data_IF_996939529910
#
_entry.id   IF_996939529910
#
_cell.length_a   1.000
_cell.length_b   1.000
_cell.length_c   1.000
_cell.angle_alpha   90.00
_cell.angle_beta   90.00
_cell.angle_gamma   90.00
#
_symmetry.space_group_name_H-M   'P 1'
#
loop_
_entity.id
_entity.type
_entity.pdbx_description
1 polymer ?
#
# COMPACT_ATOMS: atom_id res chain seq x y z
N UNK A 1 24.08 -12.41 -1.37
CA UNK A 1 23.38 -14.02 -0.94
C UNK A 1 23.31 -14.47 0.18
N UNK A 2 24.52 -14.91 1.48
CA UNK A 2 25.04 -15.32 2.54
C UNK A 2 23.99 -13.99 3.87
N UNK A 3 23.83 -13.38 3.32
CA UNK A 3 22.82 -12.22 4.48
C UNK A 3 21.49 -12.58 4.40
N UNK A 4 21.01 -12.34 2.93
CA UNK A 4 19.56 -13.00 2.40
C UNK A 4 19.22 -14.54 2.95
N UNK A 5 20.48 -15.66 2.59
CA UNK A 5 19.95 -16.28 3.34
C UNK A 5 19.76 -16.69 5.39
N UNK A 6 20.79 -15.84 5.62
CA UNK A 6 20.45 -15.74 6.73
C UNK A 6 19.04 -15.07 7.58
N UNK A 7 18.81 -13.98 6.40
CA UNK A 7 17.26 -13.56 6.79
C UNK A 7 16.48 -14.68 6.70
N UNK A 8 16.34 -15.05 5.48
CA UNK A 8 15.46 -16.30 5.62
C UNK A 8 15.24 -17.27 6.70
N UNK A 9 16.66 -17.97 7.29
CA UNK A 9 16.66 -18.59 7.89
C UNK A 9 16.04 -18.04 9.88
N UNK A 10 16.74 -17.23 9.51
CA UNK A 10 15.81 -15.75 10.89
C UNK A 10 14.46 -16.09 10.97
N UNK A 11 14.03 -15.91 9.57
CA UNK A 11 12.36 -15.66 9.41
C UNK A 11 12.02 -16.93 9.34
N UNK A 12 12.55 -18.26 9.34
CA UNK A 12 12.02 -19.35 9.37
C UNK A 12 11.92 -19.52 11.05
N UNK A 13 12.89 -19.39 11.93
CA UNK A 13 13.13 -19.62 13.24
C UNK A 13 12.49 -19.08 14.18
N UNK A 14 12.51 -17.66 14.11
CA UNK A 14 11.58 -16.65 14.80
C UNK A 14 10.95 -15.61 13.85
N UNK A 15 10.41 -16.24 13.35
CA UNK A 15 9.44 -15.08 12.73
C UNK A 15 9.30 -13.62 13.35
N UNK A 16 8.56 -13.74 14.61
CA UNK A 16 8.23 -12.71 15.19
C UNK A 16 9.71 -11.94 15.84
N UNK A 17 10.88 -11.89 15.47
CA UNK A 17 12.26 -10.82 15.61
C UNK A 17 12.43 -10.28 14.18
N UNK A 18 11.16 -10.51 13.23
CA UNK A 18 11.97 -9.91 11.88
C UNK A 18 10.84 -9.42 11.91
N UNK A 19 9.29 -8.64 12.47
CA UNK A 19 8.43 -8.20 12.36
C UNK A 19 8.79 -6.56 13.08
N UNK A 20 8.98 -6.80 14.14
CA UNK A 20 9.44 -5.06 14.45
C UNK A 20 10.66 -4.28 13.52
N UNK A 21 12.24 -5.06 13.37
CA UNK A 21 12.98 -3.97 12.31
C UNK A 21 12.28 -3.52 10.59
N UNK A 22 11.29 -4.65 10.46
CA UNK A 22 10.30 -4.29 9.05
C UNK A 22 9.78 -3.65 9.69
N UNK A 23 9.10 -3.56 10.25
CA UNK A 23 8.07 -2.10 10.66
C UNK A 23 8.71 -0.92 10.94
N UNK A 24 10.06 -0.76 11.43
CA UNK A 24 10.42 0.58 11.72
C UNK A 24 11.31 0.91 9.71
N UNK A 25 12.03 -0.28 9.31
CA UNK A 25 12.25 -0.55 8.19
C UNK A 25 10.94 0.75 7.20
N UNK A 26 10.04 0.53 7.30
CA UNK A 26 8.64 0.92 6.77
C UNK A 26 8.83 2.24 6.88
N UNK A 27 8.57 2.25 8.63
CA UNK A 27 7.86 4.11 8.72
C UNK A 27 9.48 4.58 8.38
N UNK A 28 10.35 4.28 8.48
CA UNK A 28 11.57 5.50 7.64
C UNK A 28 11.44 5.56 6.42
N UNK A 29 11.53 4.44 5.53
CA UNK A 29 11.18 4.84 4.15
C UNK A 29 9.66 5.60 4.15
N UNK A 30 8.62 5.21 4.61
CA UNK A 30 8.02 6.47 4.30
C UNK A 30 8.13 8.11 4.57
N UNK A 31 8.99 8.02 5.92
CA UNK A 31 9.32 9.14 6.20
C UNK A 31 10.54 9.65 5.01
N UNK A 32 11.28 8.69 5.09
CA UNK A 32 12.23 9.60 3.53
C UNK A 32 11.44 9.77 2.15
N UNK A 33 10.53 9.20 1.46
CA UNK A 33 9.69 9.50 0.70
C UNK A 33 9.02 10.74 0.59
N UNK A 34 8.55 10.76 1.94
CA UNK A 34 7.67 12.12 2.19
C UNK A 34 8.51 13.31 2.26
N UNK A 35 9.90 13.18 2.88
CA UNK A 35 10.90 14.02 2.87
C UNK A 35 11.31 14.52 1.56
N UNK A 36 11.70 13.61 0.70
CA UNK A 36 11.51 13.58 -0.81
C UNK A 36 10.81 14.35 -1.78
N UNK A 37 10.09 14.27 -1.27
CA UNK A 37 8.39 15.05 -2.02
C UNK A 37 8.68 16.28 -1.73
N UNK A 38 8.99 16.66 -0.62
CA UNK A 38 8.67 18.21 0.11
C UNK A 38 9.86 18.52 -0.85
N UNK A 39 10.79 17.91 -0.41
CA UNK A 39 12.17 19.08 -0.93
C UNK A 39 12.01 18.94 -2.27
N UNK A 40 12.08 18.18 -3.44
CA UNK A 40 11.53 18.43 -4.44
C UNK A 40 10.73 19.62 -4.98
N UNK A 41 9.53 19.73 -4.19
CA UNK A 41 8.34 20.69 -4.40
C UNK A 41 9.25 22.27 -4.00
N UNK A 42 10.51 22.15 -3.38
CA UNK A 42 10.91 23.47 -2.77
C UNK A 42 12.15 23.58 -4.17
N UNK A 43 12.76 22.54 -4.63
CA UNK A 43 13.54 22.50 -5.71
C UNK A 43 13.12 22.93 -7.11
N UNK A 44 12.23 22.28 -7.49
CA UNK A 44 11.94 22.19 -8.80
C UNK A 44 10.43 22.65 -9.20
N UNK A 45 9.82 23.78 -8.72
CA UNK A 45 8.85 24.55 -8.90
C UNK A 45 8.53 24.73 -10.18
N UNK A 46 9.00 25.23 -11.03
CA UNK A 46 8.74 26.34 -12.52
C UNK A 46 9.63 25.55 -13.48
N UNK A 47 10.45 24.29 -13.06
CA UNK A 47 10.44 23.04 -14.41
C UNK A 47 9.62 22.84 -15.43
N UNK A 48 9.54 23.51 -16.60
CA UNK A 48 8.26 22.95 -17.50
C UNK A 48 8.51 21.54 -17.87
N UNK A 49 8.93 20.54 -16.85
CA UNK A 49 9.18 18.50 -17.07
C UNK A 49 9.55 18.02 -16.02
N UNK A 50 9.05 19.10 -15.23
CA UNK A 50 9.41 18.17 -12.93
C UNK A 50 7.94 17.82 -13.37
N UNK A 51 7.64 16.26 -12.76
CA UNK A 51 6.01 15.79 -12.39
C UNK A 51 5.70 16.84 -11.36
N UNK A 52 4.51 17.36 -11.36
CA UNK A 52 3.45 18.11 -10.74
C UNK A 52 3.99 17.34 -8.98
N UNK A 53 4.49 17.52 -7.77
CA UNK A 53 4.81 17.03 -6.76
C UNK A 53 3.18 16.29 -6.41
N UNK A 54 2.26 16.81 -6.37
CA UNK A 54 0.75 16.04 -6.65
C UNK A 54 0.83 14.47 -7.24
N UNK A 55 1.38 14.32 -8.49
CA UNK A 55 1.64 13.29 -9.44
C UNK A 55 2.46 12.02 -8.40
N UNK A 56 3.40 12.67 -8.26
CA UNK A 56 4.66 11.77 -7.13
C UNK A 56 3.76 11.10 -5.90
N UNK A 57 3.44 12.16 -5.63
CA UNK A 57 2.40 12.12 -3.92
C UNK A 57 1.38 10.87 -3.72
N UNK A 58 0.67 10.90 -5.15
CA UNK A 58 -0.37 10.32 -5.49
C UNK A 58 0.37 8.92 -5.87
N UNK A 59 1.01 8.43 -6.87
CA UNK A 59 1.99 7.30 -7.51
C UNK A 59 2.77 6.70 -5.32
N UNK A 60 3.02 7.11 -5.25
CA UNK A 60 3.27 6.98 -3.58
C UNK A 60 2.54 6.49 -3.03
N UNK A 61 1.37 6.99 -3.07
CA UNK A 61 0.01 6.98 -1.93
C UNK A 61 -0.32 5.66 -2.57
N UNK A 62 -0.60 5.17 -3.96
CA UNK A 62 -1.28 4.06 -4.63
C UNK A 62 -0.11 3.16 -4.31
N UNK A 63 1.36 3.01 -4.47
CA UNK A 63 2.52 1.85 -4.70
C UNK A 63 2.13 1.46 -3.04
N UNK A 64 2.31 2.40 -2.12
CA UNK A 64 1.73 2.01 -0.14
C UNK A 64 0.78 0.96 -0.09
N UNK A 65 -0.70 1.67 -0.68
CA UNK A 65 -1.30 0.98 -0.33
C UNK A 65 -1.96 -0.08 -0.92
N UNK A 66 -0.97 -0.63 -1.90
CA UNK A 66 -0.73 -1.91 -2.99
C UNK A 66 0.00 -2.79 -2.74
N UNK A 67 1.38 -2.37 -2.87
CA UNK A 67 2.24 -3.15 -3.02
C UNK A 67 2.89 -3.25 -1.11
N UNK A 68 3.28 -2.04 -0.43
CA UNK A 68 3.95 -1.91 1.03
C UNK A 68 2.64 -2.72 1.86
N UNK A 69 1.44 -2.58 1.56
CA UNK A 69 0.45 -3.05 2.40
C UNK A 69 0.73 -4.75 2.09
N UNK A 70 0.09 -5.08 0.81
CA UNK A 70 0.86 -6.91 0.43
C UNK A 70 1.81 -7.68 1.10
N UNK A 71 3.02 -6.56 1.04
CA UNK A 71 3.90 -7.18 2.08
C UNK A 71 3.72 -7.37 3.89
N UNK A 72 3.44 -6.03 4.17
CA UNK A 72 2.89 -5.65 5.55
C UNK A 72 1.98 -7.09 6.20
N UNK A 73 1.00 -7.19 5.22
CA UNK A 73 -0.53 -7.89 5.40
C UNK A 73 0.36 -9.47 5.74
N UNK A 74 0.91 -9.80 4.64
CA UNK A 74 1.93 -11.09 4.91
C UNK A 74 2.27 -11.31 5.94
N UNK A 75 3.73 -10.39 6.22
CA UNK A 75 4.73 -10.74 7.14
C UNK A 75 3.89 -10.97 8.82
N UNK A 76 2.56 -9.53 8.94
CA UNK A 76 1.74 -9.67 9.96
C UNK A 76 0.74 -10.63 10.32
N UNK A 77 0.70 -11.23 9.28
CA UNK A 77 -0.12 -12.69 9.51
C UNK A 77 0.25 -13.72 9.44
N UNK A 78 1.59 -14.00 9.64
CA UNK A 78 2.46 -14.82 9.81
C UNK A 78 2.16 -16.26 10.99
N UNK A 79 1.56 -15.73 11.97
CA UNK A 79 0.72 -16.92 13.37
C UNK A 79 -0.73 -17.45 12.08
N UNK A 80 -1.34 -16.98 11.58
CA UNK A 80 -2.47 -17.56 11.18
C UNK A 80 -1.98 -17.84 9.20
N UNK A 81 -2.18 -19.44 9.14
CA UNK A 81 -1.38 -19.59 7.81
C UNK A 81 -2.58 -19.59 7.01
N UNK A 82 -3.96 -20.30 7.56
CA UNK A 82 -5.07 -20.17 6.47
C UNK A 82 -5.11 -18.86 6.05
N UNK A 83 -5.16 -17.67 6.80
CA UNK A 83 -5.49 -16.16 6.31
C UNK A 83 -4.18 -16.07 5.21
N UNK A 84 -3.03 -16.41 5.84
CA UNK A 84 -2.03 -15.67 4.97
C UNK A 84 -2.18 -16.60 3.71
N UNK A 85 -1.95 -17.80 3.55
CA UNK A 85 -2.70 -18.09 1.68
C UNK A 85 -3.34 -17.56 1.32
N UNK A 86 -4.92 -17.25 2.43
CA UNK A 86 -6.12 -16.06 1.22
C UNK A 86 -5.30 -15.26 0.75
N UNK A 87 -4.55 -14.15 1.57
CA UNK A 87 -3.90 -13.27 1.01
C UNK A 87 -2.59 -13.61 -0.07
N UNK A 88 -2.37 -14.90 0.14
CA UNK A 88 -1.18 -15.05 -0.89
C UNK A 88 -1.94 -15.07 -2.43
N UNK A 89 -2.82 -16.13 -2.31
CA UNK A 89 -3.92 -16.22 -3.30
C UNK A 89 -5.12 -15.27 -4.31
N UNK A 90 -5.07 -14.19 -3.07
CA UNK A 90 -5.78 -12.92 -4.08
C UNK A 90 -5.00 -11.65 -4.16
N UNK A 91 -3.85 -11.85 -4.15
CA UNK A 91 -2.57 -10.70 -4.30
C UNK A 91 -2.86 -9.78 -5.31
N UNK A 92 -3.64 -9.92 -6.64
CA UNK A 92 -3.87 -9.50 -7.62
C UNK A 92 -5.37 -8.46 -7.07
N UNK A 93 -6.22 -9.24 -7.44
CA UNK A 93 -7.71 -8.46 -6.87
C UNK A 93 -7.41 -8.33 -5.57
N UNK A 94 -6.92 -7.95 -4.20
CA UNK A 94 -6.71 -6.74 -2.96
C UNK A 94 -5.98 -5.96 -3.39
N UNK A 95 -4.86 -6.04 -4.45
CA UNK A 95 -4.05 -4.74 -4.69
C UNK A 95 -4.98 -3.96 -5.18
N UNK A 96 -6.06 -4.49 -6.47
CA UNK A 96 -6.48 -3.59 -7.49
C UNK A 96 -8.00 -3.25 -6.68
N UNK A 97 -8.40 -3.88 -6.01
CA UNK A 97 -9.69 -2.76 -4.55
C UNK A 97 -9.23 -2.02 -3.68
N UNK A 98 -7.83 -2.42 -3.39
CA UNK A 98 -7.13 -1.34 -2.41
C UNK A 98 -7.31 0.46 -3.71
N UNK A 99 -6.34 0.02 -4.63
CA UNK A 99 -6.38 1.24 -5.55
C UNK A 99 -7.62 1.69 -6.01
N UNK A 100 -8.89 0.42 -6.20
CA UNK A 100 -9.82 1.26 -6.26
C UNK A 100 -10.48 2.35 -5.19
N UNK A 101 -10.76 1.95 -4.08
CA UNK A 101 -10.93 2.22 -2.55
C UNK A 101 -10.59 3.18 -2.70
N UNK A 102 -9.00 3.77 -2.61
CA UNK A 102 -8.27 4.70 -2.51
C UNK A 102 -8.85 5.77 -3.91
N UNK A 103 -9.20 5.85 -5.35
CA UNK A 103 -9.46 5.92 -6.04
C UNK A 103 -10.78 6.70 -5.65
N UNK A 104 -12.08 5.90 -4.88
CA UNK A 104 -13.34 6.18 -4.84
C UNK A 104 -12.89 7.30 -4.20
N UNK A 105 -11.87 7.34 -2.92
CA UNK A 105 -11.99 8.29 -1.66
C UNK A 105 -11.64 9.58 -2.38
N UNK A 106 -10.43 9.30 -3.54
CA UNK A 106 -10.32 10.81 -4.45
C UNK A 106 -11.36 11.13 -4.71
N UNK A 107 -12.27 10.69 -5.54
CA UNK A 107 -12.60 11.10 -6.49
C UNK A 107 -14.11 12.04 -5.56
N UNK A 108 -14.47 11.48 -4.28
CA UNK A 108 -15.37 12.14 -3.46
C UNK A 108 -14.95 13.29 -2.69
N UNK A 109 -13.37 13.60 -2.55
CA UNK A 109 -13.06 14.94 -2.05
C UNK A 109 -12.77 15.72 -3.76
N UNK A 110 -13.17 15.12 -4.93
CA UNK A 110 -13.07 16.17 -5.60
C UNK A 110 -11.37 16.06 -6.49
N UNK A 111 -10.52 15.33 -6.15
CA UNK A 111 -9.36 15.46 -6.80
C UNK A 111 -8.87 14.36 -7.90
N UNK A 112 -9.93 13.23 -8.17
CA UNK A 112 -10.12 12.71 -9.52
C UNK A 112 -11.01 12.71 -10.10
N UNK A 113 -11.06 12.78 -11.41
CA UNK A 113 -12.30 12.14 -12.20
C UNK A 113 -13.39 11.27 -12.35
N UNK A 114 -14.24 11.19 -12.49
CA UNK A 114 -14.98 9.52 -12.09
C UNK A 114 -14.82 8.81 -13.47
N UNK A 115 -14.21 9.13 -14.51
CA UNK A 115 -14.29 8.42 -15.67
C UNK A 115 -12.64 7.94 -15.64
N UNK A 116 -11.78 8.43 -14.40
CA UNK A 116 -10.49 7.44 -13.65
C UNK A 116 -11.05 6.05 -13.34
N UNK A 117 -12.14 5.84 -13.15
CA UNK A 117 -12.36 4.14 -12.35
C UNK A 117 -12.88 2.95 -13.32
N UNK A 118 -12.82 3.49 -15.22
CA UNK A 118 -12.96 2.36 -15.86
C UNK A 118 -12.61 1.12 -15.54
N UNK A 119 -11.01 1.05 -15.42
CA UNK A 119 -10.08 -0.30 -15.25
C UNK A 119 -10.90 -1.00 -14.21
N UNK A 120 -11.53 -0.26 -12.84
CA UNK A 120 -12.20 -1.03 -11.54
C UNK A 120 -13.51 -2.12 -11.72
N UNK A 121 -14.47 -1.29 -12.59
CA UNK A 121 -15.67 -2.23 -12.99
C UNK A 121 -15.66 -3.62 -13.12
N UNK A 122 -14.60 -4.13 -14.29
CA UNK A 122 -13.95 -5.28 -14.40
C UNK A 122 -13.33 -6.31 -13.64
N UNK A 123 -13.34 -5.96 -12.02
CA UNK A 123 -12.23 -6.39 -11.19
C UNK A 123 -13.37 -7.47 -10.40
N UNK A 124 -13.23 -8.48 -10.06
CA UNK A 124 -14.21 -9.35 -9.46
C UNK A 124 -14.13 -9.01 -8.26
N UNK A 125 -14.77 -9.01 -6.75
CA UNK A 125 -14.43 -8.34 -5.84
C UNK A 125 -13.95 -9.60 -4.90
N UNK A 126 -12.51 -9.50 -4.07
CA UNK A 126 -12.59 -10.27 -3.52
C UNK A 126 -13.17 -11.00 -1.99
N UNK A 127 -14.46 -10.45 -1.81
CA UNK A 127 -15.23 -10.45 -0.75
C UNK A 127 -16.28 -11.89 -0.99
N UNK A 128 -16.75 -11.62 -1.75
CA UNK A 128 -17.46 -12.73 -2.31
C UNK A 128 -16.99 -14.11 -1.86
N UNK A 129 -16.03 -14.77 -1.96
CA UNK A 129 -15.47 -16.15 -2.29
C UNK A 129 -14.51 -16.50 -0.79
N UNK A 130 -14.03 -15.54 0.20
CA UNK A 130 -13.47 -15.55 1.27
C UNK A 130 -14.29 -16.17 2.38
N UNK A 131 -13.55 -16.70 3.04
CA UNK A 131 -14.23 -17.30 4.74
C UNK A 131 -13.55 -15.96 5.88
N UNK A 132 -12.93 -15.17 5.30
CA UNK A 132 -11.93 -14.04 5.80
C UNK A 132 -12.71 -12.68 5.60
N UNK A 133 -13.77 -12.58 4.38
CA UNK A 133 -14.86 -11.34 3.87
C UNK A 133 -14.81 -9.95 4.63
N UNK A 134 -15.12 -10.16 5.66
CA UNK A 134 -15.39 -8.94 6.55
C UNK A 134 -13.89 -8.35 7.37
N UNK A 135 -12.65 -9.10 7.58
CA UNK A 135 -10.99 -9.07 7.94
C UNK A 135 -10.66 -8.33 6.64
N UNK A 136 -10.74 -8.81 6.07
CA UNK A 136 -10.46 -8.03 4.29
C UNK A 136 -11.02 -7.09 3.76
N UNK A 137 -12.00 -7.13 4.26
CA UNK A 137 -12.73 -5.59 3.57
C UNK A 137 -12.60 -4.63 4.89
N UNK A 138 -12.54 -4.67 6.05
CA UNK A 138 -12.26 -3.85 6.90
C UNK A 138 -10.24 -3.12 6.86
N UNK A 139 -9.50 -4.39 6.44
CA UNK A 139 -8.08 -3.82 6.60
C UNK A 139 -8.04 -3.25 4.75
N UNK A 140 -8.71 -3.75 3.79
CA UNK A 140 -8.58 -2.94 2.65
C UNK A 140 -9.22 -1.36 2.44
N UNK A 141 -10.40 -0.74 3.00
CA UNK A 141 -10.84 0.18 3.88
C UNK A 141 -10.09 0.93 4.89
N UNK A 142 -9.64 0.40 5.43
CA UNK A 142 -8.57 1.45 6.60
C UNK A 142 -7.07 1.44 6.24
N UNK A 143 -6.98 0.84 4.97
CA UNK A 143 -5.28 0.82 4.15
C UNK A 143 -5.61 1.99 3.34
N UNK A 144 -6.62 2.28 2.55
CA UNK A 144 -7.00 2.87 1.60
C UNK A 144 -6.90 4.21 2.16
N UNK A 145 -8.12 3.98 3.38
CA UNK A 145 -7.86 5.76 4.45
C UNK A 145 -7.00 6.11 5.12
N UNK A 146 -5.58 5.34 5.09
CA UNK A 146 -4.27 5.81 5.71
C UNK A 146 -3.88 6.39 4.37
N UNK A 147 -3.69 5.62 3.36
CA UNK A 147 -3.12 6.21 1.55
C UNK A 147 -4.13 8.01 1.57
N UNK A 148 -5.27 7.99 1.84
CA UNK A 148 -5.14 9.57 1.76
C UNK A 148 -5.17 9.87 2.77
N UNK A 149 -4.95 10.09 3.95
CA UNK A 149 -4.40 10.44 4.88
C UNK A 149 -2.91 11.28 4.83
N UNK A 150 -2.27 10.14 4.28
CA UNK A 150 -0.73 10.50 3.56
C UNK A 150 -0.89 11.31 2.74
N UNK A 151 -1.90 11.04 1.83
CA UNK A 151 -1.91 12.02 0.65
C UNK A 151 -2.32 13.50 1.21
N UNK A 152 -2.90 13.80 2.08
CA UNK A 152 -3.33 14.65 2.62
C UNK A 152 -2.46 15.55 3.50
N UNK A 153 -2.04 15.02 3.94
CA UNK A 153 -0.33 15.04 5.09
C UNK A 153 0.86 16.11 4.48
N UNK A 154 0.92 15.41 3.05
CA UNK A 154 2.13 15.24 2.55
C UNK A 154 1.85 16.33 1.59
N UNK A 155 0.74 16.81 0.76
CA UNK A 155 0.65 17.72 -0.01
C UNK A 155 0.18 19.37 0.71
#
# INVERSE_FOLDING_TARGET
MAIDIGKISINKLRPKWVIMPYLFDQILHFMAMGVIAIWMNSQFSEELLAPHPFWIVLIIAYLLVTYVWYISERILTYANLAYREEVVNQIWTRMVTRAAFLSVLLILLGWLSPISLSPVLFVSLPYFSSKYRLRILFTDLAVSVGGLIFIIWTL
#
